data_IF_191866938799
#
_entry.id   IF_191866938799
#
_cell.length_a   1.000
_cell.length_b   1.000
_cell.length_c   1.000
_cell.angle_alpha   90.00
_cell.angle_beta   90.00
_cell.angle_gamma   90.00
#
_symmetry.space_group_name_H-M   'P 1'
#
loop_
_entity.id
_entity.type
_entity.pdbx_description
1 polymer ?
#
# COMPACT_ATOMS: atom_id res chain seq x y z
N UNK A 1 -7.75 -1.76 6.43
CA UNK A 1 -7.50 -1.28 5.08
C UNK A 1 -7.29 -2.13 3.97
N UNK A 2 -6.19 -3.19 3.84
CA UNK A 2 -5.49 -4.43 3.26
C UNK A 2 -6.72 -5.14 3.84
N UNK A 3 -6.65 -6.05 4.28
CA UNK A 3 -8.17 -6.68 4.75
C UNK A 3 -9.54 -6.64 3.82
N UNK A 4 -10.07 -5.15 4.08
CA UNK A 4 -11.16 -4.66 3.49
C UNK A 4 -10.89 -4.93 1.70
N UNK A 5 -10.03 -4.44 1.46
CA UNK A 5 -10.04 -4.87 -0.32
C UNK A 5 -9.28 -5.68 -0.67
N UNK A 6 -8.50 -6.75 0.25
CA UNK A 6 -8.47 -8.22 0.28
C UNK A 6 -9.41 -9.21 -0.14
N UNK A 7 -10.42 -8.81 0.68
CA UNK A 7 -11.72 -9.34 0.56
C UNK A 7 -12.96 -8.66 -0.24
N UNK A 8 -12.56 -8.24 -1.25
CA UNK A 8 -13.12 -7.43 -2.57
C UNK A 8 -12.63 -7.81 -3.61
N UNK A 9 -12.33 -9.34 -3.78
CA UNK A 9 -12.09 -9.55 -5.27
C UNK A 9 -12.08 -8.90 -6.05
N UNK A 10 -13.36 -8.63 -6.24
CA UNK A 10 -13.71 -7.90 -7.64
C UNK A 10 -13.73 -6.17 -7.82
N UNK A 11 -13.55 -5.52 -6.41
CA UNK A 11 -13.86 -3.99 -5.95
C UNK A 11 -12.95 -3.04 -6.67
N UNK A 12 -11.84 -3.79 -7.12
CA UNK A 12 -10.89 -3.13 -7.94
C UNK A 12 -11.76 -2.63 -9.29
N UNK A 13 -12.60 -3.27 -9.66
CA UNK A 13 -13.49 -3.47 -11.29
C UNK A 13 -14.81 -2.56 -10.93
N UNK A 14 -15.66 -2.27 -9.48
CA UNK A 14 -16.09 -1.76 -8.95
C UNK A 14 -16.48 -0.09 -9.19
N UNK A 15 -14.87 0.71 -8.81
CA UNK A 15 -14.82 1.75 -8.91
C UNK A 15 -14.93 2.87 -9.44
N UNK A 16 -15.67 2.40 -10.87
CA UNK A 16 -16.05 3.04 -12.38
C UNK A 16 -17.27 3.61 -11.83
N UNK A 17 -18.74 3.03 -11.64
CA UNK A 17 -20.11 2.81 -12.01
C UNK A 17 -20.75 3.54 -11.29
N UNK A 18 -21.08 3.54 -9.92
CA UNK A 18 -22.41 4.08 -8.70
C UNK A 18 -21.83 5.00 -7.76
N UNK A 19 -23.19 5.58 -7.97
CA UNK A 19 -22.88 7.09 -7.20
C UNK A 19 -22.84 6.68 -5.64
N UNK A 20 -23.12 5.81 -4.94
CA UNK A 20 -23.11 4.82 -3.56
C UNK A 20 -21.70 4.69 -3.85
N UNK A 21 -20.78 3.75 -4.68
CA UNK A 21 -19.21 3.30 -5.03
C UNK A 21 -18.62 5.11 -4.37
N UNK A 22 -18.87 5.60 -5.22
CA UNK A 22 -18.28 7.04 -5.04
C UNK A 22 -18.55 7.95 -4.24
N UNK A 23 -19.54 8.21 -3.42
CA UNK A 23 -19.96 8.15 -2.12
C UNK A 23 -19.53 7.86 -1.05
N UNK A 24 -19.15 6.44 -1.01
CA UNK A 24 -18.70 5.16 -0.04
C UNK A 24 -16.78 5.53 -0.35
N UNK A 25 -16.47 6.29 -1.32
CA UNK A 25 -14.88 7.07 -1.69
C UNK A 25 -14.61 7.95 -1.12
N UNK A 26 -15.53 8.87 -1.23
CA UNK A 26 -15.52 10.05 -0.64
C UNK A 26 -15.28 10.34 0.92
N UNK A 27 -16.71 9.15 1.27
CA UNK A 27 -16.55 9.61 2.92
C UNK A 27 -14.96 8.47 3.67
N UNK A 28 -14.77 7.73 2.97
CA UNK A 28 -13.31 7.49 3.22
C UNK A 28 -12.09 8.28 3.20
N UNK A 29 -11.96 8.75 2.18
CA UNK A 29 -11.27 9.56 2.08
C UNK A 29 -11.55 10.97 2.98
N UNK A 30 -12.17 11.68 3.19
CA UNK A 30 -12.61 12.22 4.46
C UNK A 30 -11.96 11.86 5.58
N UNK A 31 -12.62 10.46 5.95
CA UNK A 31 -11.95 9.64 7.66
C UNK A 31 -10.74 10.39 7.43
N UNK A 32 -9.56 9.01 6.43
CA UNK A 32 -8.27 9.34 6.06
C UNK A 32 -7.71 10.98 6.42
N UNK A 33 -8.62 11.74 5.58
CA UNK A 33 -8.08 13.23 5.74
C UNK A 33 -8.43 13.21 7.09
N UNK A 34 -8.98 13.32 7.61
CA UNK A 34 -9.06 13.63 9.26
C UNK A 34 -8.17 12.69 9.64
N UNK A 35 -8.13 11.59 9.70
CA UNK A 35 -6.71 11.26 10.40
C UNK A 35 -5.42 12.36 10.25
N UNK A 36 -5.24 12.13 9.27
CA UNK A 36 -3.70 12.79 8.85
C UNK A 36 -3.97 14.33 9.44
N UNK A 37 -4.94 15.32 9.33
CA UNK A 37 -5.25 16.15 10.23
C UNK A 37 -5.06 16.45 11.88
N UNK A 38 -5.65 15.44 12.47
CA UNK A 38 -5.20 15.33 13.89
C UNK A 38 -3.91 14.70 13.99
N UNK A 39 -3.62 13.82 13.30
CA UNK A 39 -1.71 13.78 13.04
C UNK A 39 -1.00 14.56 13.25
N UNK A 40 -1.56 16.23 12.81
CA UNK A 40 -0.68 17.80 12.77
C UNK A 40 -0.17 17.34 11.05
N UNK A 41 -0.72 16.88 9.94
CA UNK A 41 -0.61 17.42 9.08
C UNK A 41 -1.38 18.69 8.51
N UNK A 42 -1.38 19.82 8.16
CA UNK A 42 -2.57 20.61 7.28
C UNK A 42 -2.55 20.77 5.77
N UNK A 43 -3.85 21.54 5.30
CA UNK A 43 -3.76 21.74 3.71
C UNK A 43 -3.46 20.66 2.98
N UNK A 44 -2.45 20.63 1.95
CA UNK A 44 -2.76 19.68 0.71
C UNK A 44 -1.76 18.64 1.13
N UNK A 45 -0.39 19.06 2.62
CA UNK A 45 0.08 17.56 2.58
C UNK A 45 -0.98 16.84 3.73
N UNK A 46 -1.97 17.30 3.82
CA UNK A 46 -3.16 16.03 4.74
C UNK A 46 -3.38 15.05 3.65
N UNK A 47 -4.29 15.61 2.40
CA UNK A 47 -4.40 15.33 1.20
C UNK A 47 -3.11 13.84 0.70
N UNK A 48 -2.14 14.76 0.55
CA UNK A 48 -0.99 14.01 0.16
C UNK A 48 -0.60 12.95 0.83
N UNK A 49 -0.37 12.58 1.96
CA UNK A 49 -0.17 11.94 3.08
C UNK A 49 -1.19 10.69 3.25
N UNK A 50 -2.60 11.33 2.95
CA UNK A 50 -3.73 9.99 2.83
C UNK A 50 -3.96 9.59 1.46
N UNK A 51 -3.34 10.19 0.15
CA UNK A 51 -3.46 9.37 -0.69
C UNK A 51 -1.98 8.72 -0.78
N UNK A 52 -0.99 8.84 -0.49
CA UNK A 52 0.24 7.60 -0.58
C UNK A 52 0.32 6.77 0.72
N UNK A 53 -0.29 6.89 1.72
CA UNK A 53 -0.93 5.49 2.45
C UNK A 53 -1.79 4.48 1.37
N UNK A 54 -2.79 5.34 0.57
CA UNK A 54 -4.08 4.88 0.03
C UNK A 54 -3.22 4.05 -1.01
N UNK A 55 -2.53 4.13 -1.72
CA UNK A 55 -2.18 4.51 -3.45
C UNK A 55 -0.97 2.58 -2.75
N UNK A 56 -0.29 2.90 -1.94
CA UNK A 56 0.61 1.88 -1.13
C UNK A 56 -0.68 0.60 -0.56
N UNK A 57 -1.17 0.93 0.01
CA UNK A 57 -2.15 -0.34 0.93
C UNK A 57 -3.07 -0.85 -0.31
N UNK A 58 -3.97 -0.12 -1.34
CA UNK A 58 -4.29 -0.64 -2.91
C UNK A 58 -3.41 -1.39 -3.90
N UNK A 59 -2.16 -0.92 -3.78
CA UNK A 59 -1.01 -1.50 -5.01
C UNK A 59 -0.61 -3.14 -3.91
N UNK A 60 -0.50 -2.80 -2.88
CA UNK A 60 -0.08 -4.09 -1.85
C UNK A 60 -1.09 -5.42 -2.37
N UNK A 61 -2.59 -4.83 -2.44
CA UNK A 61 -3.59 -5.68 -2.10
C UNK A 61 -4.16 -6.30 -3.56
N UNK A 62 -3.85 -5.39 -4.46
CA UNK A 62 -3.96 -5.66 -5.79
C UNK A 62 -3.01 -6.87 -6.32
N UNK A 63 -1.45 -6.62 -6.30
CA UNK A 63 -0.49 -7.75 -6.32
C UNK A 63 -0.77 -9.06 -5.48
N UNK A 64 -1.17 -8.47 -4.16
CA UNK A 64 -1.59 -10.56 -3.58
C UNK A 64 -2.44 -10.86 -4.35
N UNK A 65 -3.72 -10.15 -5.01
CA UNK A 65 -5.03 -10.44 -5.50
C UNK A 65 -4.98 -11.21 -6.90
N UNK A 66 -3.52 -10.64 -7.57
CA UNK A 66 -3.56 -10.97 -9.03
C UNK A 66 -2.22 -12.21 -9.04
N UNK A 67 -1.63 -12.59 -7.44
CA UNK A 67 -1.01 -13.77 -7.68
C UNK A 67 -1.18 -14.86 -7.89
N UNK A 68 -0.47 -15.43 -8.70
CA UNK A 68 -1.08 -17.31 -9.53
C UNK A 68 -0.24 -17.85 -8.52
N UNK A 69 -0.79 -19.22 -8.69
CA UNK A 69 -0.09 -20.93 -7.91
C UNK A 69 1.21 -20.65 -8.70
N UNK A 70 1.49 -20.47 -9.95
CA UNK A 70 2.90 -20.67 -10.46
C UNK A 70 3.93 -19.57 -9.91
N UNK A 71 3.08 -18.40 -9.66
CA UNK A 71 4.57 -17.12 -9.40
C UNK A 71 5.93 -17.41 -9.14
N UNK A 72 5.39 -18.40 -7.58
CA UNK A 72 7.10 -18.88 -7.37
C UNK A 72 8.31 -19.87 -8.72
N UNK A 73 7.42 -21.05 -8.75
CA UNK A 73 8.31 -21.00 -10.34
C UNK A 73 8.97 -19.89 -11.07
N UNK A 74 7.80 -18.95 -11.36
CA UNK A 74 8.15 -17.80 -12.33
C UNK A 74 9.13 -17.10 -11.86
N UNK A 75 9.58 -16.83 -10.19
CA UNK A 75 10.47 -16.68 -9.77
C UNK A 75 11.84 -17.35 -9.80
N UNK A 76 11.70 -18.74 -9.88
CA UNK A 76 13.43 -19.60 -10.13
C UNK A 76 12.66 -20.30 -11.45
N UNK A 77 13.50 -19.26 -12.59
CA UNK A 77 14.11 -20.24 -14.04
C UNK A 77 15.37 -20.29 -14.44
N UNK A 78 15.69 -21.16 -15.21
CA UNK A 78 17.35 -21.27 -15.31
C UNK A 78 18.02 -20.69 -15.86
N UNK A 79 19.06 -20.08 -15.00
CA UNK A 79 19.74 -18.78 -15.76
C UNK A 79 19.13 -17.60 -14.70
N UNK A 80 18.12 -17.64 -14.03
CA UNK A 80 17.75 -16.46 -13.22
C UNK A 80 18.95 -15.83 -12.32
N UNK A 81 19.85 -16.62 -11.67
CA UNK A 81 20.88 -16.18 -10.16
C UNK A 81 21.82 -15.54 -11.47
N UNK A 82 22.08 -16.08 -12.37
CA UNK A 82 23.50 -15.32 -13.23
C UNK A 82 22.93 -13.49 -13.88
N UNK A 83 21.55 -13.97 -14.47
CA UNK A 83 20.59 -12.79 -15.19
C UNK A 83 20.41 -11.31 -14.05
N UNK A 84 20.19 -12.15 -12.43
CA UNK A 84 19.94 -10.85 -12.01
C UNK A 84 20.55 -11.54 -10.37
N UNK A 85 22.06 -10.84 -10.50
CA UNK A 85 23.04 -11.47 -9.41
C UNK A 85 22.31 -10.70 -8.08
N UNK A 86 22.07 -9.50 -8.22
CA UNK A 86 21.27 -8.90 -6.51
C UNK A 86 20.28 -9.32 -6.22
N UNK A 87 19.26 -9.62 -7.67
CA UNK A 87 18.06 -9.56 -6.63
C UNK A 87 17.94 -11.24 -6.14
N UNK A 88 18.91 -11.91 -6.49
CA UNK A 88 19.11 -13.34 -5.95
C UNK A 88 20.11 -13.44 -5.11
N UNK A 89 20.57 -12.51 -4.25
CA UNK A 89 21.47 -12.27 -3.69
C UNK A 89 21.03 -12.62 -2.34
N UNK A 90 19.49 -12.52 -2.08
CA UNK A 90 18.94 -12.56 -0.75
C UNK A 90 17.54 -14.12 -1.06
N UNK A 91 17.21 -14.56 -0.10
CA UNK A 91 16.11 -15.36 -0.24
C UNK A 91 14.91 -14.42 -1.53
N UNK A 92 15.08 -14.75 -2.71
CA UNK A 92 13.92 -13.91 -3.82
C UNK A 92 12.61 -14.44 -3.59
N UNK A 93 11.86 -15.38 -2.64
CA UNK A 93 10.94 -16.06 -2.53
C UNK A 93 10.07 -14.77 -1.87
N UNK A 94 10.63 -14.66 -0.58
CA UNK A 94 10.24 -13.15 0.02
C UNK A 94 10.20 -11.68 -0.07
N UNK A 95 9.85 -11.58 -1.58
CA UNK A 95 8.54 -10.51 -2.72
C UNK A 95 7.71 -11.19 -2.49
N UNK A 96 7.31 -12.54 -2.00
CA UNK A 96 5.93 -13.40 -2.01
C UNK A 96 5.81 -13.18 -0.48
N UNK A 97 6.11 -12.90 0.55
CA UNK A 97 6.04 -12.64 1.96
C UNK A 97 5.18 -11.07 1.92
N UNK A 98 3.97 -11.27 1.29
CA UNK A 98 3.07 -9.99 1.07
C UNK A 98 2.72 -9.11 2.68
N UNK A 99 2.59 -10.34 4.16
CA UNK A 99 2.63 -9.73 4.87
C UNK A 99 3.39 -9.10 5.43
N UNK A 100 4.81 -9.18 6.04
CA UNK A 100 6.12 -9.07 6.53
C UNK A 100 6.13 -7.56 5.69
N UNK A 101 6.40 -8.05 4.26
CA UNK A 101 6.89 -6.84 2.99
C UNK A 101 6.00 -6.14 3.11
N UNK A 102 4.12 -6.07 3.41
CA UNK A 102 3.52 -4.90 3.74
C UNK A 102 3.85 -4.06 4.81
N UNK A 103 3.96 -4.87 6.41
CA UNK A 103 4.37 -4.44 7.58
C UNK A 103 5.44 -3.61 7.03
N UNK A 104 6.31 -3.90 6.56
CA UNK A 104 7.62 -3.22 6.40
C UNK A 104 7.64 -1.82 5.16
N UNK A 105 6.76 -1.87 4.75
CA UNK A 105 6.66 -0.64 3.54
C UNK A 105 6.04 0.12 4.33
N UNK A 106 4.68 0.05 5.02
CA UNK A 106 3.87 0.42 5.49
C UNK A 106 5.06 1.40 6.57
N UNK A 107 5.30 0.33 7.20
CA UNK A 107 6.78 1.44 8.78
C UNK A 107 7.02 2.82 7.86
N UNK A 108 8.14 1.94 6.66
CA UNK A 108 8.79 2.97 5.90
C UNK A 108 8.05 4.32 5.84
N UNK A 109 6.64 4.29 5.03
CA UNK A 109 5.70 5.58 5.02
C UNK A 109 5.61 6.06 6.19
N UNK A 110 5.09 5.65 7.00
CA UNK A 110 4.58 5.84 8.26
C UNK A 110 5.71 6.94 9.06
N UNK A 111 6.90 6.40 8.61
CA UNK A 111 8.06 6.95 9.48
C UNK A 111 8.49 8.07 8.31
N UNK A 112 8.31 8.10 7.61
CA UNK A 112 8.77 9.24 6.66
C UNK A 112 7.55 10.32 6.54
N UNK A 113 6.72 9.79 6.83
CA UNK A 113 5.40 10.85 7.14
C UNK A 113 5.45 11.42 8.27
N UNK A 114 5.69 10.79 9.61
CA UNK A 114 6.11 11.50 11.08
C UNK A 114 7.00 12.73 11.09
N UNK A 115 8.34 12.21 9.92
CA UNK A 115 9.12 13.50 9.76
C UNK A 115 8.62 14.70 9.25
N UNK A 116 7.82 14.56 8.26
CA UNK A 116 7.29 15.53 7.87
C UNK A 116 6.40 16.11 8.54
N UNK A 117 5.71 15.90 9.48
CA UNK A 117 5.47 16.49 10.43
C UNK A 117 5.55 17.65 10.67
N UNK A 118 4.90 19.60 10.99
CA UNK A 118 5.77 19.91 11.08
C UNK A 118 6.61 20.06 13.06
N UNK A 119 7.41 20.59 13.30
CA UNK A 119 7.92 20.32 14.40
C UNK A 119 6.49 20.47 15.75
N UNK A 120 6.10 19.54 16.44
CA UNK A 120 4.87 19.67 17.47
C UNK A 120 6.10 20.89 18.59
N UNK A 121 5.97 21.62 18.42
CA UNK A 121 6.00 22.68 19.56
C UNK A 121 5.42 21.74 21.09
N UNK A 122 5.82 20.78 21.60
CA UNK A 122 5.46 20.45 23.06
C UNK A 122 5.83 21.50 24.18
N UNK A 123 4.59 22.02 24.68
CA UNK A 123 4.55 22.43 25.26
C UNK A 123 5.18 21.58 26.69
#
# INVERSE_FOLDING_TARGET
MRQALLAQREGARIASGSYAAKRHSLTLAERLVGVMRRAGFNGVAALWATSTVFCYVLGEALEQQGLTDDARDRLTFPGARQTYPQLFSTPVEEILNFDDRFAFGLGLILGGLREQIPGKDLP
#
